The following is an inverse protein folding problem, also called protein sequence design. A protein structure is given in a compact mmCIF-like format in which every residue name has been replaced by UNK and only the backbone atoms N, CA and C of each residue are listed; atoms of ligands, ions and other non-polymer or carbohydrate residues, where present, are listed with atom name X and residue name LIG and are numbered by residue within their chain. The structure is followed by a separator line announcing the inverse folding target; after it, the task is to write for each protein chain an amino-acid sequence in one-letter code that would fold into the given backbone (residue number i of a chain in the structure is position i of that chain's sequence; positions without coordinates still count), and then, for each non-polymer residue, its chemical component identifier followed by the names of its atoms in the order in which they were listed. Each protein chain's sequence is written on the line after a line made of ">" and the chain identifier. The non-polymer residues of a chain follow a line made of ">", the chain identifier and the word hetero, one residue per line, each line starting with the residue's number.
data_IF_329744719325
#
_entry.id   IF_329744719325
#
_cell.length_a   1.000
_cell.length_b   1.000
_cell.length_c   1.000
_cell.angle_alpha   90.00
_cell.angle_beta   90.00
_cell.angle_gamma   90.00
#
_symmetry.space_group_name_H-M   'P 1'
#
loop_
_entity.id
_entity.type
_entity.pdbx_description
1 polymer ?
#
# COMPACT_ATOMS: atom_id res chain seq x y z
N UNK A 1 -19.09 2.36 13.28
CA UNK A 1 -19.21 2.42 11.84
C UNK A 1 -20.24 2.56 11.14
N UNK A 2 -20.24 3.41 9.97
CA UNK A 2 -21.25 4.04 9.29
C UNK A 2 -21.24 4.00 7.70
N UNK A 3 -22.62 4.00 7.57
CA UNK A 3 -22.38 3.76 5.16
C UNK A 3 -22.65 5.54 5.28
N UNK A 4 -23.21 5.99 6.31
CA UNK A 4 -23.23 7.95 5.67
C UNK A 4 -22.94 9.09 6.38
N UNK A 5 -22.06 8.35 7.28
CA UNK A 5 -21.29 9.57 8.38
C UNK A 5 -22.66 10.41 9.56
N UNK A 6 -23.90 9.41 9.19
CA UNK A 6 -24.83 9.68 10.25
C UNK A 6 -25.29 9.34 11.28
N UNK A 7 -25.86 7.80 10.97
CA UNK A 7 -25.90 6.87 11.33
C UNK A 7 -24.94 5.76 11.83
N UNK A 8 -24.65 5.61 13.55
CA UNK A 8 -23.37 5.20 13.74
C UNK A 8 -24.10 3.82 14.56
N UNK A 9 -23.21 2.40 14.32
CA UNK A 9 -23.13 1.63 15.36
C UNK A 9 -22.00 1.17 15.77
N UNK A 10 -21.87 0.34 16.99
CA UNK A 10 -20.91 0.28 17.41
C UNK A 10 -20.31 -1.23 16.69
N UNK A 11 -19.17 -1.06 16.02
CA UNK A 11 -18.30 -2.12 15.78
C UNK A 11 -17.47 -3.22 16.70
N UNK A 12 -17.00 -2.06 17.95
CA UNK A 12 -16.22 -2.91 19.16
C UNK A 12 -16.78 -2.02 19.96
N UNK A 13 -16.79 -2.45 20.97
CA UNK A 13 -16.86 -1.73 22.65
C UNK A 13 -15.95 -2.32 23.39
N UNK A 14 -15.21 -1.35 24.13
CA UNK A 14 -14.21 -1.36 25.11
C UNK A 14 -14.66 -0.54 26.60
N UNK A 15 -16.15 -0.30 26.66
CA UNK A 15 -16.33 0.26 27.48
C UNK A 15 -16.19 -0.10 29.18
N UNK A 16 -16.28 -1.39 29.86
CA UNK A 16 -16.00 -2.21 30.41
C UNK A 16 -14.39 -3.53 30.09
N UNK A 17 -13.79 -3.41 29.26
CA UNK A 17 -12.40 -3.54 29.08
C UNK A 17 -11.14 -2.59 29.79
N UNK A 18 -10.24 -3.19 30.70
CA UNK A 18 -9.27 -2.53 31.58
C UNK A 18 -8.06 -3.63 30.65
N UNK A 19 -7.54 -4.00 29.72
CA UNK A 19 -6.57 -4.67 29.60
C UNK A 19 -5.51 -3.31 28.79
N UNK A 20 -4.23 -3.30 29.08
CA UNK A 20 -3.60 -2.22 28.95
C UNK A 20 -2.75 -2.98 27.54
N UNK A 21 -4.15 -2.29 26.38
CA UNK A 21 -3.06 -2.60 24.76
C UNK A 21 -3.20 -1.74 23.89
N UNK A 22 -1.90 -1.41 23.97
CA UNK A 22 -0.79 0.03 23.35
C UNK A 22 -1.04 -0.10 21.60
N UNK A 23 -1.38 -1.18 21.32
CA UNK A 23 -1.17 -1.39 19.52
C UNK A 23 -2.37 -3.10 19.52
N UNK A 24 -3.38 -2.29 19.91
CA UNK A 24 -4.69 -3.43 20.03
C UNK A 24 -5.12 -3.70 18.75
N UNK A 25 -5.06 -4.94 18.28
CA UNK A 25 -5.48 -5.81 16.87
C UNK A 25 -7.12 -6.27 17.02
N UNK A 26 -7.54 -5.59 16.67
CA UNK A 26 -9.30 -6.41 16.76
C UNK A 26 -9.66 -6.53 15.31
N UNK A 27 -10.13 -8.39 15.22
CA UNK A 27 -10.31 -8.77 14.04
C UNK A 27 -12.14 -8.62 14.65
N UNK A 28 -13.30 -8.51 13.78
CA UNK A 28 -14.43 -8.51 13.90
C UNK A 28 -14.79 -9.95 13.52
N UNK A 29 -15.80 -10.48 14.49
CA UNK A 29 -16.53 -11.51 14.95
C UNK A 29 -17.35 -11.93 13.07
N UNK A 30 -17.65 -10.87 12.86
CA UNK A 30 -18.44 -11.25 11.66
C UNK A 30 -18.34 -9.34 10.35
N UNK A 31 -18.03 -9.88 9.18
CA UNK A 31 -17.44 -8.52 8.69
C UNK A 31 -18.60 -7.63 8.42
N UNK A 32 -18.15 -6.50 8.63
CA UNK A 32 -19.09 -5.14 9.05
C UNK A 32 -19.10 -4.70 7.39
N UNK A 33 -20.03 -3.78 6.57
CA UNK A 33 -20.33 -2.84 5.56
C UNK A 33 -20.06 -1.55 6.16
N UNK A 34 -19.12 -0.70 6.16
CA UNK A 34 -19.09 0.63 6.53
C UNK A 34 -17.93 1.47 5.59
N UNK A 35 -18.48 2.65 5.48
CA UNK A 35 -17.24 3.54 4.98
C UNK A 35 -16.22 4.68 5.83
N UNK A 36 -17.11 4.90 6.74
CA UNK A 36 -17.10 5.52 7.86
C UNK A 36 -16.40 4.96 9.17
N UNK A 37 -14.99 4.89 9.47
CA UNK A 37 -15.03 4.88 10.80
C UNK A 37 -14.51 5.88 12.16
N UNK A 38 -15.06 5.75 13.10
CA UNK A 38 -14.97 6.79 13.86
C UNK A 38 -14.78 6.43 15.64
N UNK A 39 -13.54 6.58 15.80
CA UNK A 39 -13.20 6.09 17.02
C UNK A 39 -13.74 7.36 18.18
N UNK A 40 -14.20 6.57 19.12
CA UNK A 40 -14.89 7.33 20.39
C UNK A 40 -14.12 7.11 21.40
N UNK A 41 -13.14 8.05 22.00
CA UNK A 41 -12.49 7.83 23.52
C UNK A 41 -13.65 7.93 24.45
N UNK A 42 -13.13 7.21 25.65
CA UNK A 42 -14.15 7.22 27.09
C UNK A 42 -13.61 7.64 27.98
N UNK A 43 -12.03 7.14 28.07
CA UNK A 43 -11.17 7.81 29.20
C UNK A 43 -9.91 7.42 28.75
N UNK A 44 -9.20 8.00 29.40
CA UNK A 44 -7.65 8.18 29.33
C UNK A 44 -7.37 8.82 30.43
N UNK A 45 -6.56 8.35 31.44
CA UNK A 45 -5.96 9.51 32.87
C UNK A 45 -5.18 9.72 32.27
N UNK A 46 -4.78 10.27 31.60
CA UNK A 46 -3.98 11.59 31.01
C UNK A 46 -5.00 12.84 30.69
N UNK A 47 -4.39 13.84 30.97
CA UNK A 47 -4.82 15.11 30.18
C UNK A 47 -5.46 15.52 28.44
N UNK A 48 -4.89 14.62 27.94
CA UNK A 48 -5.54 14.16 26.36
C UNK A 48 -5.01 12.81 25.70
N UNK A 49 -5.68 12.97 24.60
CA UNK A 49 -5.60 11.78 24.06
C UNK A 49 -4.63 12.01 22.77
N UNK A 50 -3.56 11.05 22.28
CA UNK A 50 -2.61 10.67 21.02
C UNK A 50 -2.72 9.24 20.75
N UNK A 51 -3.12 9.61 19.49
CA UNK A 51 -3.18 8.02 18.83
C UNK A 51 -1.62 7.99 17.59
N UNK A 52 -1.26 7.53 17.40
CA UNK A 52 -0.06 7.70 16.55
C UNK A 52 -0.08 6.96 15.21
N UNK A 53 -1.29 5.93 14.81
CA UNK A 53 -1.94 5.31 13.69
C UNK A 53 -3.43 4.92 14.08
N UNK A 54 -4.05 4.54 12.63
CA UNK A 54 -5.30 4.02 12.98
C UNK A 54 -5.03 2.77 11.43
N UNK A 55 -5.32 1.70 11.41
CA UNK A 55 -5.83 0.67 10.75
C UNK A 55 -6.69 0.38 10.19
N UNK A 56 -7.30 0.27 9.53
CA UNK A 56 -8.75 -0.29 9.00
C UNK A 56 -8.23 -1.31 7.73
N UNK A 57 -8.43 -2.96 7.81
CA UNK A 57 -8.44 -3.67 6.93
C UNK A 57 -9.66 -4.00 6.51
N UNK A 58 -9.73 -4.44 5.32
CA UNK A 58 -11.22 -5.15 5.12
C UNK A 58 -10.64 -4.82 3.35
N UNK A 59 -11.76 -5.47 2.50
CA UNK A 59 -12.27 -5.57 1.17
C UNK A 59 -12.53 -4.12 0.24
N UNK A 60 -12.74 -3.44 -0.31
CA UNK A 60 -13.60 -2.93 -1.03
C UNK A 60 -14.14 -3.40 -2.24
N UNK A 61 -15.45 -2.31 -2.76
CA UNK A 61 -16.33 -3.57 -3.60
C UNK A 61 -15.71 -2.51 -5.00
N UNK A 62 -14.73 -1.90 -5.32
CA UNK A 62 -14.76 -1.00 -6.63
C UNK A 62 -13.73 -2.06 -7.62
N UNK A 63 -13.06 -1.56 -8.32
CA UNK A 63 -12.77 -2.18 -9.49
C UNK A 63 -11.15 -2.27 -9.07
N UNK A 64 -10.26 -3.39 -9.42
CA UNK A 64 -8.71 -3.05 -9.23
C UNK A 64 -8.27 -2.35 -10.52
N UNK A 65 -7.23 -1.79 -9.94
CA UNK A 65 -6.00 -1.16 -11.25
C UNK A 65 -6.16 -2.14 -12.51
N UNK A 66 -6.17 -1.80 -13.24
CA UNK A 66 -5.61 -2.19 -14.87
C UNK A 66 -4.45 -2.53 -14.91
N UNK A 67 -3.48 -3.60 -15.60
CA UNK A 67 -2.30 -3.85 -15.54
C UNK A 67 -1.67 -2.82 -16.09
N UNK A 68 -0.59 -2.47 -15.56
CA UNK A 68 0.99 -1.32 -15.67
C UNK A 68 1.05 -1.72 -17.12
N UNK A 69 1.18 -0.33 -18.25
CA UNK A 69 1.89 -0.67 -19.67
C UNK A 69 2.94 -0.07 -19.55
N UNK A 70 4.23 -0.32 -20.74
CA UNK A 70 5.10 0.16 -21.06
C UNK A 70 5.92 0.05 -20.05
N UNK A 71 6.37 -0.60 -19.32
CA UNK A 71 7.76 -0.47 -18.32
C UNK A 71 8.69 -0.52 -19.10
N UNK A 72 9.23 0.65 -18.81
CA UNK A 72 11.11 1.20 -19.31
C UNK A 72 12.16 1.34 -18.04
N UNK A 73 12.87 0.58 -18.69
CA UNK A 73 14.27 0.81 -17.33
C UNK A 73 15.66 1.39 -17.83
N UNK A 74 15.85 2.64 -17.68
CA UNK A 74 17.05 3.14 -18.29
C UNK A 74 18.13 3.42 -17.04
N UNK A 75 19.10 2.33 -17.34
CA UNK A 75 20.05 2.73 -16.55
C UNK A 75 20.86 3.91 -17.03
N UNK A 76 21.70 4.49 -16.07
CA UNK A 76 22.09 6.22 -16.04
C UNK A 76 23.49 6.12 -16.28
N UNK A 77 24.47 6.52 -16.82
CA UNK A 77 26.08 6.18 -17.01
C UNK A 77 26.76 5.66 -15.89
N UNK A 78 26.42 6.46 -14.28
CA UNK A 78 26.51 5.50 -13.32
C UNK A 78 25.64 4.43 -13.04
N UNK A 79 26.24 3.23 -13.58
CA UNK A 79 24.82 1.84 -13.78
C UNK A 79 24.27 1.43 -12.43
N UNK A 80 25.00 2.31 -11.11
CA UNK A 80 23.94 1.90 -9.93
C UNK A 80 22.80 2.62 -9.71
N UNK A 81 22.61 3.75 -10.48
CA UNK A 81 21.12 4.29 -10.50
C UNK A 81 20.77 3.70 -11.86
N UNK A 82 19.09 4.13 -12.22
CA UNK A 82 18.40 3.54 -13.22
C UNK A 82 17.03 4.71 -12.94
N UNK A 83 16.48 5.07 -14.32
CA UNK A 83 15.26 5.83 -14.46
C UNK A 83 14.09 5.01 -14.91
N UNK A 84 13.23 4.51 -13.94
CA UNK A 84 11.86 3.50 -14.46
C UNK A 84 10.47 4.53 -14.67
N UNK A 85 10.13 3.96 -15.75
CA UNK A 85 9.09 4.88 -16.08
C UNK A 85 7.90 3.52 -16.57
N UNK A 86 6.40 4.06 -16.53
CA UNK A 86 5.32 3.32 -16.98
C UNK A 86 4.59 4.39 -17.48
N UNK A 87 3.49 4.01 -18.22
CA UNK A 87 2.30 4.78 -18.71
C UNK A 87 1.64 4.90 -17.04
N UNK A 88 0.97 6.29 -17.14
CA UNK A 88 0.41 6.51 -16.10
C UNK A 88 -1.41 6.28 -16.62
N UNK A 89 -1.76 5.73 -15.48
CA UNK A 89 -3.11 5.10 -15.63
C UNK A 89 -3.98 5.63 -14.99
N UNK A 90 -5.75 5.42 -14.66
CA UNK A 90 -6.43 5.73 -14.09
C UNK A 90 -6.58 4.79 -12.84
N UNK A 91 -7.48 5.47 -12.06
CA UNK A 91 -7.69 4.39 -10.86
C UNK A 91 -6.84 3.69 -9.78
N UNK A 92 -5.84 4.61 -9.56
CA UNK A 92 -4.70 3.73 -8.83
C UNK A 92 -4.65 5.41 -7.47
N UNK A 93 -3.83 4.38 -6.65
CA UNK A 93 -3.65 5.50 -5.42
C UNK A 93 -2.06 5.54 -5.51
N UNK A 94 -0.83 4.50 -6.70
CA UNK A 94 0.19 4.50 -6.59
C UNK A 94 0.28 3.21 -6.95
N UNK A 95 2.16 2.97 -6.92
CA UNK A 95 2.61 1.77 -7.57
C UNK A 95 3.59 1.22 -6.58
N UNK A 96 3.91 -1.03 -7.37
CA UNK A 96 4.54 -0.87 -6.28
C UNK A 96 5.91 -1.31 -7.31
N UNK A 97 6.87 -0.80 -7.39
CA UNK A 97 8.14 -1.42 -8.26
C UNK A 97 9.44 -2.52 -7.53
N UNK A 98 8.64 -3.74 -8.28
CA UNK A 98 9.48 -4.55 -7.74
C UNK A 98 10.83 -4.85 -8.41
N UNK A 99 12.11 -5.23 -7.89
CA UNK A 99 13.62 -5.52 -8.42
C UNK A 99 14.29 -6.92 -8.32
N UNK A 100 14.66 -7.60 -8.70
CA UNK A 100 15.46 -8.50 -8.05
C UNK A 100 16.69 -8.59 -9.32
N UNK A 101 17.57 -10.27 -8.18
CA UNK A 101 18.78 -10.41 -9.42
C UNK A 101 18.13 -12.13 -10.42
N UNK A 102 17.22 -12.18 -10.52
CA UNK A 102 16.59 -13.18 -11.15
C UNK A 102 14.80 -13.23 -11.08
N UNK A 103 14.53 -13.77 -12.62
CA UNK A 103 13.26 -13.26 -13.11
C UNK A 103 12.12 -14.22 -11.28
N UNK A 104 12.30 -14.98 -10.85
CA UNK A 104 12.33 -15.36 -9.58
C UNK A 104 12.69 -14.97 -7.95
N UNK A 105 13.65 -14.03 -7.89
CA UNK A 105 14.25 -13.61 -6.52
C UNK A 105 14.52 -12.53 -6.81
N UNK A 106 12.62 -11.88 -7.17
CA UNK A 106 12.20 -10.18 -7.24
C UNK A 106 11.76 -9.91 -5.53
N UNK A 107 13.07 -9.56 -4.85
CA UNK A 107 12.80 -9.49 -3.67
C UNK A 107 12.87 -7.98 -2.64
N UNK A 108 13.09 -6.96 -3.76
CA UNK A 108 13.62 -5.74 -3.41
C UNK A 108 12.00 -4.63 -3.93
N UNK A 109 11.28 -3.81 -3.14
CA UNK A 109 10.02 -3.32 -3.88
C UNK A 109 10.16 -1.43 -3.11
N UNK A 110 9.94 -1.31 -4.19
CA UNK A 110 9.66 0.31 -3.54
C UNK A 110 8.20 1.17 -4.06
N UNK A 111 7.32 1.54 -3.39
CA UNK A 111 5.73 1.95 -2.97
C UNK A 111 6.18 3.24 -3.56
N UNK A 112 5.42 3.59 -4.77
CA UNK A 112 5.67 5.47 -4.91
C UNK A 112 4.27 5.55 -5.18
N UNK A 113 3.58 7.23 -4.75
CA UNK A 113 2.23 7.22 -4.58
C UNK A 113 2.10 8.65 -5.94
N UNK A 114 0.88 8.50 -6.83
CA UNK A 114 0.50 9.80 -7.58
C UNK A 114 1.80 9.75 -8.93
N UNK A 115 2.73 8.57 -8.66
CA UNK A 115 3.88 9.33 -9.76
C UNK A 115 3.97 7.84 -10.36
N UNK A 116 4.57 8.21 -12.08
CA UNK A 116 4.63 7.21 -12.99
C UNK A 116 6.38 7.29 -12.89
N UNK A 117 7.28 7.17 -12.01
CA UNK A 117 8.40 7.21 -12.31
C UNK A 117 8.94 6.68 -11.01
N UNK A 118 10.13 6.46 -11.37
CA UNK A 118 11.21 6.25 -9.73
C UNK A 118 12.78 6.36 -10.28
N UNK A 119 13.25 7.26 -9.84
CA UNK A 119 14.81 7.28 -9.98
C UNK A 119 15.39 6.20 -8.82
N UNK A 120 16.04 5.33 -9.32
CA UNK A 120 16.51 4.13 -8.11
C UNK A 120 18.13 4.57 -8.26
N UNK A 121 18.79 4.56 -6.92
CA UNK A 121 20.09 4.75 -6.85
C UNK A 121 20.79 3.67 -5.76
N UNK A 122 20.17 2.65 -6.32
CA UNK A 122 20.74 1.63 -5.12
C UNK A 122 20.83 -0.22 -6.07
N UNK A 123 21.13 0.29 -7.23
CA UNK A 123 22.11 -0.92 -7.81
C UNK A 123 23.40 -1.34 -8.23
N UNK A 124 24.24 -2.27 -8.24
CA UNK A 124 25.27 -2.84 -8.56
C UNK A 124 25.58 -2.51 -10.03
N UNK A 125 26.99 -2.43 -10.35
CA UNK A 125 27.07 -2.09 -11.29
C UNK A 125 27.23 -3.04 -12.34
N UNK A 126 27.79 -4.37 -12.21
CA UNK A 126 28.02 -5.45 -12.77
C UNK A 126 26.62 -6.37 -13.15
N UNK A 127 25.81 -6.52 -11.80
CA UNK A 127 24.71 -7.63 -12.21
C UNK A 127 23.57 -6.94 -12.61
N UNK A 128 23.00 -7.64 -13.69
CA UNK A 128 21.53 -7.97 -14.17
C UNK A 128 20.79 -7.70 -13.33
N UNK A 129 19.59 -6.85 -13.52
CA UNK A 129 18.67 -6.64 -12.80
C UNK A 129 16.92 -7.31 -13.29
N UNK A 130 16.22 -7.69 -12.37
CA UNK A 130 15.08 -7.48 -13.34
C UNK A 130 13.94 -6.82 -12.36
N UNK A 131 12.98 -6.34 -13.40
CA UNK A 131 11.89 -5.14 -12.73
C UNK A 131 10.45 -5.98 -13.56
N UNK A 132 9.37 -5.50 -12.47
CA UNK A 132 8.23 -5.12 -12.76
C UNK A 132 7.40 -4.15 -11.55
N UNK A 133 6.35 -3.91 -12.45
CA UNK A 133 5.43 -3.32 -11.54
C UNK A 133 3.90 -2.88 -11.33
N UNK A 134 3.67 -3.03 -10.66
CA UNK A 134 2.43 -3.05 -10.29
C UNK A 134 1.32 -1.91 -9.57
N UNK A 135 0.06 -1.94 -9.98
CA UNK A 135 -0.45 -0.28 -9.35
C UNK A 135 -1.36 -1.26 -8.10
N UNK A 136 -1.62 -0.41 -7.17
CA UNK A 136 -2.69 -0.77 -6.15
C UNK A 136 -3.66 0.99 -5.76
N UNK A 137 -4.61 0.64 -5.77
CA UNK A 137 -6.05 1.62 -5.08
C UNK A 137 -6.31 0.62 -3.71
N UNK A 138 -7.35 1.50 -3.53
CA UNK A 138 -8.08 0.83 -2.16
C UNK A 138 -9.27 -0.45 -1.94
N UNK A 139 -9.24 -0.80 -3.32
CA UNK A 139 -9.85 -1.93 -3.62
C UNK A 139 -8.98 -2.99 -4.43
N UNK A 140 -7.59 -3.15 -4.38
CA UNK A 140 -6.63 -4.15 -4.78
C UNK A 140 -5.07 -3.71 -5.72
N UNK A 141 -5.18 -5.04 -6.13
CA UNK A 141 -3.35 -4.55 -6.69
C UNK A 141 -3.96 -5.21 -7.87
N UNK A 142 -3.00 -4.80 -8.99
CA UNK A 142 -2.88 -5.06 -10.35
C UNK A 142 -2.47 -6.35 -10.52
N UNK A 143 -2.54 -6.99 -11.26
CA UNK A 143 -1.09 -8.17 -12.26
C UNK A 143 0.02 -7.11 -12.15
N UNK A 144 1.04 -8.07 -12.23
CA UNK A 144 2.22 -7.33 -12.26
C UNK A 144 2.29 -7.36 -13.87
N UNK A 145 3.22 -5.79 -14.52
CA UNK A 145 3.45 -5.87 -15.68
C UNK A 145 4.52 -7.44 -16.07
N UNK A 146 4.78 -7.61 -17.23
CA UNK A 146 5.89 -8.59 -17.70
C UNK A 146 7.18 -8.22 -17.20
N UNK A 147 8.18 -8.99 -17.16
CA UNK A 147 9.59 -8.75 -16.23
C UNK A 147 10.39 -8.18 -17.22
N UNK A 148 11.05 -6.75 -17.23
CA UNK A 148 11.94 -6.11 -18.08
C UNK A 148 13.62 -6.61 -17.52
N UNK A 149 14.32 -6.96 -17.84
CA UNK A 149 15.75 -6.93 -17.69
C UNK A 149 16.15 -5.91 -18.00
N UNK A 150 17.82 -5.42 -16.98
CA UNK A 150 18.32 -3.73 -17.30
C UNK A 150 19.88 -4.99 -17.02
N UNK A 151 20.71 -4.22 -18.10
CA UNK A 151 22.47 -4.58 -17.40
C UNK A 151 22.78 -3.37 -17.60
#
# INVERSE_FOLDING_TARGET
>A
GSMDGKIWSILVDRINDYKDVPNDYIELDFPQIVRYIRYKNIHVPMSKLSISDLRIFGSGYGQIPAKVKNLVVNRYKDRRDAMITWDQQENFIGYNIVWGISPDKMYNSWMVYEKHFLELKSLTVDQSYYFSVEAFNENGISERTVIVKSE
#
